data_IF_509699651892
#
_entry.id   IF_509699651892
#
_cell.length_a   1.000
_cell.length_b   1.000
_cell.length_c   1.000
_cell.angle_alpha   90.00
_cell.angle_beta   90.00
_cell.angle_gamma   90.00
#
_symmetry.space_group_name_H-M   'P 1'
#
loop_
_entity.id
_entity.type
_entity.pdbx_description
1 polymer ?
#
# COMPACT_ATOMS: atom_id res chain seq x y z
N UNK A 1 26.62 10.62 5.37
CA UNK A 1 26.48 9.40 4.91
C UNK A 1 26.72 10.38 3.33
N UNK A 2 27.52 9.48 2.56
CA UNK A 2 27.79 10.00 1.27
C UNK A 2 26.67 9.45 -0.05
N UNK A 3 26.24 10.11 -1.19
CA UNK A 3 25.89 9.36 -1.89
C UNK A 3 25.52 8.16 -2.49
N UNK A 4 27.55 8.00 -2.15
CA UNK A 4 27.53 6.58 -3.10
C UNK A 4 27.04 5.48 -2.32
N UNK A 5 27.22 5.83 -0.86
CA UNK A 5 26.56 4.53 0.25
C UNK A 5 25.13 4.06 -0.14
N UNK A 6 24.61 5.26 -0.04
CA UNK A 6 23.05 5.21 -0.15
C UNK A 6 22.81 4.32 -1.06
N UNK A 7 23.64 4.86 -2.55
CA UNK A 7 23.59 3.95 -3.89
C UNK A 7 23.62 2.52 -3.65
N UNK A 8 24.58 2.62 -2.78
CA UNK A 8 25.29 0.96 -2.57
C UNK A 8 24.28 -0.07 -1.87
N UNK A 9 23.85 1.12 -0.61
CA UNK A 9 22.77 0.54 0.44
C UNK A 9 21.14 -0.23 -0.28
N UNK A 10 21.10 0.74 -1.52
CA UNK A 10 19.73 0.55 -2.20
C UNK A 10 19.80 -0.62 -3.56
N UNK A 11 21.05 -0.43 -4.19
CA UNK A 11 21.54 -1.86 -5.09
C UNK A 11 21.38 -2.89 -4.08
N UNK A 12 21.94 -3.22 -3.01
CA UNK A 12 21.60 -4.72 -2.17
C UNK A 12 20.30 -4.65 -1.54
N UNK A 13 19.73 -3.84 -1.39
CA UNK A 13 18.33 -4.33 -0.88
C UNK A 13 17.83 -4.46 -2.25
N UNK A 14 17.73 -4.41 -3.50
CA UNK A 14 17.48 -4.40 -4.79
C UNK A 14 17.80 -5.76 -4.81
N UNK A 15 18.86 -6.29 -5.26
CA UNK A 15 19.41 -7.74 -4.84
C UNK A 15 18.95 -8.69 -4.23
N UNK A 16 18.41 -8.27 -2.86
CA UNK A 16 17.92 -9.40 -1.96
C UNK A 16 16.67 -9.48 -2.21
N UNK A 17 15.87 -8.13 -2.41
CA UNK A 17 14.40 -8.77 -2.94
C UNK A 17 14.36 -9.46 -4.16
N UNK A 18 14.67 -9.17 -5.52
CA UNK A 18 14.71 -9.99 -6.73
C UNK A 18 15.35 -10.96 -6.19
N UNK A 19 16.78 -11.50 -5.53
CA UNK A 19 17.11 -12.81 -5.22
C UNK A 19 15.55 -14.05 -4.31
N UNK A 20 15.16 -13.25 -3.73
CA UNK A 20 13.84 -13.82 -2.84
C UNK A 20 12.46 -14.20 -3.73
N UNK A 21 11.86 -13.23 -4.58
CA UNK A 21 11.85 -13.24 -5.55
C UNK A 21 11.55 -14.77 -6.80
N UNK A 22 13.00 -14.17 -7.05
CA UNK A 22 13.67 -15.63 -7.98
C UNK A 22 13.39 -16.90 -7.46
N UNK A 23 13.91 -16.81 -5.87
CA UNK A 23 13.42 -18.26 -5.14
C UNK A 23 12.05 -18.45 -4.89
N UNK A 24 11.40 -17.42 -4.98
CA UNK A 24 9.77 -17.92 -5.14
C UNK A 24 9.21 -18.23 -5.86
N UNK A 25 9.90 -18.51 -7.33
CA UNK A 25 9.58 -18.78 -8.52
C UNK A 25 9.40 -18.01 -9.23
N UNK A 26 9.46 -16.78 -9.15
CA UNK A 26 9.35 -15.48 -10.15
C UNK A 26 10.47 -15.63 -11.10
N UNK A 27 10.38 -15.48 -12.59
CA UNK A 27 11.52 -14.15 -13.50
C UNK A 27 10.66 -13.89 -14.65
N UNK A 28 12.02 -13.42 -15.16
CA UNK A 28 11.64 -12.58 -16.47
C UNK A 28 10.48 -11.48 -16.05
N UNK A 29 9.62 -11.57 -16.98
CA UNK A 29 8.36 -10.47 -16.54
C UNK A 29 7.44 -10.67 -15.67
N UNK A 30 7.35 -11.51 -14.67
CA UNK A 30 6.75 -12.06 -13.75
C UNK A 30 7.49 -11.60 -12.94
N UNK A 31 8.59 -11.83 -12.49
CA UNK A 31 9.34 -11.22 -11.54
C UNK A 31 9.27 -9.61 -11.87
N UNK A 32 9.67 -9.42 -12.69
CA UNK A 32 9.47 -7.60 -12.62
C UNK A 32 8.32 -6.82 -12.17
N UNK A 33 7.05 -7.85 -12.47
CA UNK A 33 5.44 -7.60 -12.20
C UNK A 33 5.70 -7.92 -10.73
N UNK A 34 6.34 -8.65 -9.93
CA UNK A 34 6.07 -8.98 -8.78
C UNK A 34 6.92 -7.98 -7.89
N UNK A 35 7.89 -7.76 -8.60
CA UNK A 35 9.19 -6.59 -7.81
C UNK A 35 8.26 -4.92 -7.93
N UNK A 36 7.82 -4.43 -9.08
CA UNK A 36 6.83 -3.12 -8.92
C UNK A 36 5.76 -3.52 -7.84
N UNK A 37 4.77 -4.62 -7.82
CA UNK A 37 3.78 -4.60 -6.68
C UNK A 37 4.31 -4.20 -5.65
N UNK A 38 5.55 -5.17 -5.10
CA UNK A 38 5.85 -4.54 -3.75
C UNK A 38 6.57 -3.53 -2.98
N UNK A 39 7.30 -3.03 -4.50
CA UNK A 39 8.12 -1.73 -4.16
C UNK A 39 6.71 -0.34 -4.29
N UNK A 40 5.76 -0.31 -4.92
CA UNK A 40 4.79 0.45 -5.33
C UNK A 40 3.78 0.78 -3.98
N UNK A 41 3.21 -0.83 -3.70
CA UNK A 41 2.78 -0.65 -2.49
C UNK A 41 3.67 -0.49 -0.94
N UNK A 42 4.56 -0.40 -1.02
CA UNK A 42 5.56 0.11 0.26
C UNK A 42 5.89 1.68 0.50
N UNK A 43 5.87 2.48 -1.11
CA UNK A 43 6.44 3.75 -1.76
C UNK A 43 4.94 4.30 -1.20
N UNK A 44 3.75 3.67 -1.67
CA UNK A 44 2.36 4.16 -1.46
C UNK A 44 2.21 4.44 0.03
N UNK A 45 2.68 3.15 0.74
CA UNK A 45 2.05 3.12 2.20
C UNK A 45 2.70 4.05 3.08
N UNK A 46 4.45 4.33 2.97
CA UNK A 46 5.25 5.25 3.69
C UNK A 46 4.67 6.80 3.12
N UNK A 47 4.91 6.91 1.62
CA UNK A 47 4.34 8.74 1.08
C UNK A 47 2.92 8.97 1.66
N UNK A 48 1.81 8.15 1.86
CA UNK A 48 0.67 8.30 2.38
C UNK A 48 0.57 8.81 4.10
N UNK A 49 1.55 7.95 4.49
CA UNK A 49 1.57 7.86 6.11
C UNK A 49 2.43 8.89 6.57
N UNK A 50 3.13 9.63 5.62
CA UNK A 50 3.98 10.60 5.94
C UNK A 50 3.52 11.90 5.38
N UNK A 51 2.33 11.61 4.60
CA UNK A 51 2.29 12.67 3.99
C UNK A 51 1.48 14.31 4.90
N UNK A 52 2.28 15.27 4.86
CA UNK A 52 2.28 16.35 5.63
C UNK A 52 0.78 17.56 5.42
N UNK A 53 0.42 17.87 7.03
CA UNK A 53 -0.86 18.69 6.54
C UNK A 53 -0.05 19.65 5.85
N UNK A 54 -1.44 20.64 4.64
CA UNK A 54 -1.02 21.90 4.50
C UNK A 54 -0.33 23.11 5.65
N UNK A 55 0.54 23.84 5.29
CA UNK A 55 1.05 24.23 6.24
C UNK A 55 0.76 26.00 6.76
N UNK A 56 -0.11 25.88 5.81
CA UNK A 56 -1.17 27.13 6.06
C UNK A 56 -2.82 26.74 6.46
N UNK A 57 -2.88 26.81 8.14
CA UNK A 57 -4.05 26.80 8.75
C UNK A 57 -4.25 24.92 8.35
N UNK A 58 -3.16 24.25 9.40
CA UNK A 58 -3.47 22.51 9.22
C UNK A 58 -5.10 22.43 9.98
N UNK A 59 -5.20 23.01 11.39
CA UNK A 59 -6.13 22.56 11.89
C UNK A 59 -8.00 22.98 10.88
N UNK A 60 -7.42 24.00 10.69
CA UNK A 60 -8.99 24.50 9.75
C UNK A 60 -9.21 23.67 8.04
N UNK A 61 -7.74 23.13 7.85
CA UNK A 61 -8.24 22.07 6.73
C UNK A 61 -8.49 20.84 7.31
N UNK A 62 -8.07 20.66 8.45
CA UNK A 62 -8.41 18.85 8.83
C UNK A 62 -9.73 19.56 9.27
N UNK A 63 -10.44 20.35 10.09
CA UNK A 63 -11.94 20.36 9.96
C UNK A 63 -13.05 20.23 9.02
N UNK A 64 -12.02 21.48 8.07
CA UNK A 64 -13.10 21.37 6.57
C UNK A 64 -13.37 20.06 5.92
N UNK A 65 -12.04 19.47 6.18
CA UNK A 65 -11.84 18.27 5.46
C UNK A 65 -12.88 16.95 6.12
N UNK A 66 -13.02 17.22 7.16
CA UNK A 66 -13.65 16.35 7.97
C UNK A 66 -15.26 16.35 7.98
N UNK A 67 -15.20 17.92 7.93
CA UNK A 67 -17.06 18.02 7.53
C UNK A 67 -17.10 17.30 6.30
N UNK A 68 -16.46 18.15 5.31
CA UNK A 68 -16.86 17.25 3.88
C UNK A 68 -17.39 15.79 4.14
N UNK A 69 -16.09 14.86 4.93
CA UNK A 69 -16.33 13.13 4.87
C UNK A 69 -17.75 13.32 5.47
N UNK A 70 -18.10 13.77 6.88
CA UNK A 70 -19.23 13.75 7.16
C UNK A 70 -20.80 14.35 6.47
N UNK A 71 -20.37 15.55 5.44
CA UNK A 71 -22.30 15.65 4.17
C UNK A 71 -21.86 14.42 3.00
N UNK A 72 -21.39 13.46 3.16
CA UNK A 72 -21.17 12.53 2.51
C UNK A 72 -22.67 12.60 1.99
N UNK A 73 -23.31 12.70 0.54
CA UNK A 73 -24.60 12.39 0.37
C UNK A 73 -25.06 10.67 0.18
N UNK A 74 -25.68 10.40 1.10
CA UNK A 74 -26.01 8.84 1.71
C UNK A 74 -27.31 7.97 -0.03
N UNK A 75 -27.93 9.45 -0.62
CA UNK A 75 -28.53 9.05 -2.08
C UNK A 75 -27.75 8.61 -3.28
N UNK A 76 -26.37 9.17 -3.12
CA UNK A 76 -25.43 9.33 -4.05
C UNK A 76 -24.35 8.48 -4.03
N UNK A 77 -24.04 8.61 -2.59
CA UNK A 77 -22.42 7.23 -2.06
C UNK A 77 -23.21 6.23 -0.79
N UNK A 78 -24.05 5.74 -1.09
CA UNK A 78 -25.06 4.52 0.11
C UNK A 78 -23.65 4.21 1.05
N UNK A 79 -22.93 3.29 -0.19
CA UNK A 79 -22.19 2.76 0.75
C UNK A 79 -21.00 3.78 1.39
N UNK A 80 -20.65 4.45 1.01
CA UNK A 80 -19.65 5.61 1.72
C UNK A 80 -20.43 6.09 2.65
N UNK A 81 -21.37 6.47 2.68
CA UNK A 81 -22.01 6.79 4.35
C UNK A 81 -22.38 5.53 4.77
N UNK A 82 -22.74 4.69 4.18
CA UNK A 82 -22.60 3.61 5.52
C UNK A 82 -21.39 3.02 6.33
N UNK A 83 -20.27 3.34 5.42
CA UNK A 83 -18.95 2.59 6.17
C UNK A 83 -18.38 4.03 6.37
N UNK A 84 -18.74 4.88 6.70
CA UNK A 84 -17.90 6.39 6.88
C UNK A 84 -17.58 6.13 8.89
N UNK A 85 -18.36 5.84 9.40
CA UNK A 85 -18.19 5.81 10.56
C UNK A 85 -16.58 4.81 10.96
N UNK A 86 -16.23 3.67 10.11
CA UNK A 86 -14.56 2.39 10.01
C UNK A 86 -14.09 3.47 9.40
N UNK A 87 -14.51 4.09 8.14
CA UNK A 87 -13.04 4.64 7.48
C UNK A 87 -12.92 6.23 8.29
N UNK A 88 -13.22 6.43 9.12
CA UNK A 88 -13.11 7.98 9.84
C UNK A 88 -11.93 7.31 10.86
N UNK A 89 -11.48 6.25 11.05
CA UNK A 89 -11.20 5.84 12.07
C UNK A 89 -9.46 5.52 11.76
N UNK A 90 -9.47 6.03 10.37
CA UNK A 90 -7.86 5.50 9.97
C UNK A 90 -7.46 5.37 8.35
N UNK A 91 -8.70 5.66 7.47
CA UNK A 91 -8.47 5.32 6.26
C UNK A 91 -7.85 6.57 5.17
N UNK A 92 -6.55 6.58 4.84
CA UNK A 92 -5.52 7.68 4.12
C UNK A 92 -6.79 8.55 3.79
N UNK A 93 -7.32 8.70 3.36
CA UNK A 93 -8.16 9.99 2.70
C UNK A 93 -8.79 10.37 3.99
N UNK A 94 -9.28 10.20 5.50
CA UNK A 94 -9.31 10.75 6.76
C UNK A 94 -8.65 10.95 7.93
N UNK A 95 -7.08 10.37 7.51
CA UNK A 95 -6.00 9.98 8.09
C UNK A 95 -5.25 11.57 9.09
N UNK A 96 -5.29 12.78 7.86
CA UNK A 96 -5.15 14.13 8.25
C UNK A 96 -6.23 14.90 8.94
N UNK A 97 -7.37 14.48 8.90
CA UNK A 97 -8.19 15.01 9.80
C UNK A 97 -8.87 14.30 10.98
N UNK A 98 -8.38 13.24 10.95
CA UNK A 98 -8.99 12.50 12.80
C UNK A 98 -7.84 13.10 13.68
N UNK A 99 -7.11 13.72 13.29
CA UNK A 99 -6.14 14.27 14.57
C UNK A 99 -4.95 13.13 15.22
N UNK A 100 -5.53 11.94 14.82
CA UNK A 100 -4.74 10.76 15.17
C UNK A 100 -3.41 10.22 14.81
N UNK A 101 -2.64 10.78 15.32
CA UNK A 101 -1.01 10.30 15.00
C UNK A 101 -0.66 9.21 15.35
N UNK A 102 -1.62 8.02 14.69
CA UNK A 102 -0.98 6.93 14.84
C UNK A 102 -0.77 5.99 13.24
N UNK A 103 0.33 5.35 13.75
CA UNK A 103 0.84 4.81 12.39
C UNK A 103 -0.37 3.53 11.91
N UNK A 104 -1.08 3.42 10.50
CA UNK A 104 -1.92 2.46 10.01
C UNK A 104 -1.17 1.56 10.16
N UNK A 105 -1.10 0.84 11.11
CA UNK A 105 -0.01 -0.54 11.72
C UNK A 105 -0.68 -1.78 11.15
N UNK A 106 -2.33 -1.55 11.72
CA UNK A 106 -2.57 -3.02 11.00
C UNK A 106 -3.56 -2.93 9.75
N UNK A 107 -3.50 -1.92 8.99
CA UNK A 107 -3.91 -1.93 7.38
C UNK A 107 -2.75 -2.18 6.96
N UNK A 108 -1.02 -2.25 7.10
CA UNK A 108 0.07 -2.18 6.55
C UNK A 108 0.25 -3.42 7.13
N UNK A 109 -0.36 -4.54 8.09
CA UNK A 109 -0.38 -5.84 8.16
C UNK A 109 -0.86 -6.70 7.14
N UNK A 110 -2.05 -5.96 7.13
CA UNK A 110 -3.68 -6.59 6.00
C UNK A 110 -3.13 -6.43 4.80
N UNK A 111 -2.24 -5.50 4.14
CA UNK A 111 -1.64 -5.00 2.60
C UNK A 111 -0.43 -5.92 2.91
N UNK A 112 0.38 -6.29 3.82
CA UNK A 112 1.74 -7.09 4.00
C UNK A 112 0.66 -8.79 3.67
N UNK A 113 0.11 -8.81 4.43
CA UNK A 113 -0.61 -10.37 4.47
C UNK A 113 -1.56 -10.33 2.72
N UNK A 114 -1.93 -9.76 2.05
CA UNK A 114 -2.80 -9.70 1.00
C UNK A 114 -1.95 -9.67 -0.39
N UNK A 115 -1.13 -9.21 -0.30
CA UNK A 115 0.35 -9.32 -1.15
C UNK A 115 1.11 -10.57 -1.12
N UNK A 116 1.19 -10.93 -0.07
CA UNK A 116 1.79 -12.40 0.18
C UNK A 116 1.18 -13.50 -0.51
N UNK A 117 -0.03 -13.40 -0.31
CA UNK A 117 -1.28 -14.35 -0.30
C UNK A 117 -1.72 -14.21 -2.03
N UNK A 118 -1.56 -13.29 -2.43
CA UNK A 118 -1.26 -12.96 -3.86
C UNK A 118 -0.34 -13.13 -4.58
N UNK A 119 0.65 -12.42 -3.92
CA UNK A 119 1.66 -13.33 -4.86
C UNK A 119 2.07 -15.03 -4.93
N UNK A 120 1.77 -15.62 -3.96
CA UNK A 120 1.38 -17.01 -3.74
C UNK A 120 0.56 -17.65 -4.79
N UNK A 121 -1.03 -16.74 -4.92
CA UNK A 121 -1.38 -17.36 -5.47
C UNK A 121 -0.71 -17.13 -7.35
N UNK A 122 -0.48 -16.07 -7.60
CA UNK A 122 0.19 -15.41 -8.50
C UNK A 122 0.84 -16.97 -9.36
N UNK A 123 2.35 -17.38 -8.30
CA UNK A 123 2.95 -18.15 -8.46
C UNK A 123 2.53 -19.53 -8.93
N UNK A 124 1.21 -19.82 -8.23
CA UNK A 124 0.27 -20.98 -8.55
C UNK A 124 0.10 -21.28 -9.77
N UNK A 125 -0.49 -20.32 -10.64
CA UNK A 125 -1.03 -20.13 -12.07
C UNK A 125 0.62 -20.11 -12.69
N UNK A 126 1.40 -19.59 -12.60
CA UNK A 126 2.89 -20.23 -13.34
C UNK A 126 3.09 -21.25 -13.46
N UNK A 127 2.47 -22.08 -12.67
CA UNK A 127 3.44 -23.64 -12.67
C UNK A 127 2.77 -24.38 -14.26
N UNK A 128 3.31 -24.64 -15.20
CA UNK A 128 2.48 -25.47 -16.14
C UNK A 128 1.69 -26.78 -15.87
N UNK A 129 0.19 -26.96 -15.77
CA UNK A 129 -0.95 -28.06 -15.61
C UNK A 129 0.07 -29.15 -15.92
N UNK A 130 0.11 -30.34 -15.77
CA UNK A 130 0.76 -31.87 -16.06
C UNK A 130 0.34 -31.79 -17.52
N UNK A 131 1.10 -31.96 -18.48
CA UNK A 131 0.99 -32.44 -19.89
C UNK A 131 0.14 -33.74 -19.99
N UNK A 132 -1.20 -33.25 -20.78
CA UNK A 132 -2.31 -34.16 -20.90
C UNK A 132 -1.74 -35.07 -22.37
N UNK A 133 -1.38 -36.19 -22.03
CA UNK A 133 -0.78 -36.92 -22.47
C UNK A 133 -2.31 -37.25 -23.61
N UNK A 134 -2.41 -36.91 -24.72
CA UNK A 134 -3.28 -37.94 -25.62
C UNK A 134 -3.14 -39.30 -25.89
#
# INVERSE_FOLDING_TARGET
MERSDLDAEITAANQELSALLERAGFSGDRLRHAYNTLVAGMVGFVTLELAPLPEEDPEGWATAHRQRMQDVDARQCPTLAREMPHLARGAFVVRASSGVDQPLEQSFEFWTETVILGLAAMRARSTPGPAQTT
#
